data_IF_099633987403
#
_entry.id   IF_099633987403
#
_cell.length_a   1.000
_cell.length_b   1.000
_cell.length_c   1.000
_cell.angle_alpha   90.00
_cell.angle_beta   90.00
_cell.angle_gamma   90.00
#
_symmetry.space_group_name_H-M   'P 1'
#
loop_
_entity.id
_entity.type
_entity.pdbx_description
1 polymer ?
#
# COMPACT_ATOMS: atom_id res chain seq x y z
N UNK A 1 24.61 6.52 -18.08
CA UNK A 1 23.14 6.42 -19.05
C UNK A 1 22.23 6.63 -18.30
N UNK A 2 21.44 7.49 -17.81
CA UNK A 2 19.61 7.18 -17.38
C UNK A 2 18.45 6.78 -18.34
N UNK A 3 18.70 4.93 -18.41
CA UNK A 3 17.21 4.59 -18.78
C UNK A 3 16.09 4.99 -18.43
N UNK A 4 15.11 5.49 -18.56
CA UNK A 4 13.45 6.17 -18.74
C UNK A 4 13.30 4.98 -18.07
N UNK A 5 12.12 4.96 -16.92
CA UNK A 5 11.30 3.57 -16.81
C UNK A 5 10.64 3.36 -17.56
N UNK A 6 10.92 2.34 -18.01
CA UNK A 6 9.11 1.84 -18.87
C UNK A 6 8.16 1.92 -18.39
N UNK A 7 7.08 2.87 -18.86
CA UNK A 7 5.83 3.67 -18.35
C UNK A 7 4.97 2.60 -18.82
N UNK A 8 5.38 1.53 -19.58
CA UNK A 8 4.13 -0.19 -19.48
C UNK A 8 3.81 -0.78 -18.13
N UNK A 9 4.90 -0.59 -17.24
CA UNK A 9 4.88 -1.29 -15.56
C UNK A 9 3.62 0.02 -14.98
N UNK A 10 3.29 0.28 -15.59
CA UNK A 10 2.54 2.13 -14.21
C UNK A 10 1.10 1.33 -14.98
N UNK A 11 0.50 0.76 -16.19
CA UNK A 11 -0.43 1.56 -16.98
C UNK A 11 -1.36 0.64 -17.19
N UNK A 12 -1.66 -0.48 -15.69
CA UNK A 12 -2.85 -1.78 -15.82
C UNK A 12 -3.32 -1.44 -14.59
N UNK A 13 -2.91 -0.33 -13.80
CA UNK A 13 -3.55 -0.36 -12.72
C UNK A 13 -4.99 0.84 -13.08
N UNK A 14 -5.83 0.27 -13.07
CA UNK A 14 -7.35 1.67 -13.67
C UNK A 14 -7.37 2.75 -12.41
N UNK A 15 -7.31 3.62 -12.93
CA UNK A 15 -7.51 5.19 -12.16
C UNK A 15 -8.62 4.67 -11.24
N UNK A 16 -10.09 3.91 -11.51
CA UNK A 16 -11.07 3.77 -10.67
C UNK A 16 -10.56 2.77 -9.44
N UNK A 17 -9.45 2.18 -9.54
CA UNK A 17 -9.24 0.80 -8.18
C UNK A 17 -8.69 2.00 -7.33
N UNK A 18 -8.25 3.56 -7.57
CA UNK A 18 -8.11 4.17 -6.27
C UNK A 18 -9.34 4.72 -5.77
N UNK A 19 -10.20 4.82 -6.33
CA UNK A 19 -11.35 5.32 -5.76
C UNK A 19 -11.95 4.40 -5.10
N UNK A 20 -11.97 3.06 -5.07
CA UNK A 20 -12.11 2.01 -4.70
C UNK A 20 -11.59 1.46 -2.68
N UNK A 21 -10.12 1.61 -2.97
CA UNK A 21 -9.38 1.65 -1.76
C UNK A 21 -9.60 2.74 -1.02
N UNK A 22 -9.64 3.84 -1.38
CA UNK A 22 -9.37 5.23 -1.04
C UNK A 22 -11.15 5.40 -0.36
N UNK A 23 -11.82 5.43 -0.84
CA UNK A 23 -13.73 5.04 -0.84
C UNK A 23 -13.79 3.73 0.05
N UNK A 24 -13.41 2.28 -0.17
CA UNK A 24 -13.87 1.16 0.46
C UNK A 24 -13.14 1.48 2.03
N UNK A 25 -11.91 1.62 2.55
CA UNK A 25 -11.58 2.30 3.83
C UNK A 25 -11.93 2.99 4.35
N UNK A 26 -12.16 4.03 3.29
CA UNK A 26 -12.81 5.39 4.29
C UNK A 26 -14.30 5.11 4.27
N UNK A 27 -14.86 4.47 3.99
CA UNK A 27 -16.86 4.08 4.01
C UNK A 27 -16.81 3.07 5.46
N UNK A 28 -16.09 2.24 5.05
CA UNK A 28 -15.63 1.32 6.02
C UNK A 28 -15.40 1.67 7.72
N UNK A 29 -14.47 2.79 7.21
CA UNK A 29 -13.94 3.39 8.87
C UNK A 29 -15.18 4.02 8.55
N UNK A 30 -15.69 5.32 8.37
CA UNK A 30 -16.77 5.54 8.50
C UNK A 30 -18.05 5.29 9.65
N UNK A 31 -18.31 4.10 8.47
CA UNK A 31 -19.62 3.12 8.92
C UNK A 31 -19.16 2.26 10.34
N UNK A 32 -17.68 2.11 10.26
CA UNK A 32 -16.91 1.64 11.69
C UNK A 32 -17.10 2.19 13.31
N UNK A 33 -16.81 3.78 13.09
CA UNK A 33 -16.72 4.18 14.02
C UNK A 33 -18.02 5.30 14.67
N UNK A 34 -19.09 5.59 13.01
CA UNK A 34 -20.67 6.35 13.31
C UNK A 34 -21.31 5.37 14.27
N UNK A 35 -21.90 6.35 14.98
CA UNK A 35 -23.20 5.78 15.69
C UNK A 35 -24.61 5.57 14.95
N UNK A 36 -24.27 5.50 13.68
CA UNK A 36 -25.30 5.33 12.44
C UNK A 36 -25.80 3.89 12.28
N UNK A 37 -25.11 3.23 12.42
CA UNK A 37 -25.62 1.52 12.40
C UNK A 37 -26.07 1.17 13.65
N UNK A 38 -26.50 1.87 15.04
CA UNK A 38 -26.58 1.70 15.92
C UNK A 38 -25.59 0.39 16.77
N UNK A 39 -25.98 -0.35 18.20
CA UNK A 39 -25.70 -1.87 18.28
C UNK A 39 -26.04 -2.94 17.87
N UNK A 40 -25.94 -3.35 16.38
CA UNK A 40 -26.01 -4.23 15.70
C UNK A 40 -24.98 -5.27 15.23
N UNK A 41 -25.13 -6.71 15.18
CA UNK A 41 -23.81 -7.42 14.75
C UNK A 41 -23.64 -7.21 13.81
N UNK A 42 -24.30 -6.77 12.97
CA UNK A 42 -23.95 -6.00 11.65
C UNK A 42 -22.50 -4.80 12.04
N UNK A 43 -22.78 -3.89 12.62
CA UNK A 43 -21.72 -2.65 13.40
C UNK A 43 -20.56 -3.53 13.80
N UNK A 44 -20.67 -4.64 14.42
CA UNK A 44 -19.02 -5.32 15.00
C UNK A 44 -18.85 -5.81 14.02
N UNK A 45 -19.47 -6.76 13.15
CA UNK A 45 -18.79 -7.48 11.74
C UNK A 45 -18.33 -6.25 10.87
N UNK A 46 -18.83 -5.21 11.07
CA UNK A 46 -17.75 -4.12 9.84
C UNK A 46 -16.59 -3.49 10.63
N UNK A 47 -16.74 -3.34 12.12
CA UNK A 47 -15.30 -3.23 12.75
C UNK A 47 -14.36 -4.11 12.75
N UNK A 48 -14.89 -5.61 12.82
CA UNK A 48 -13.84 -6.39 12.42
C UNK A 48 -13.40 -6.18 11.41
N UNK A 49 -13.83 -6.64 10.06
CA UNK A 49 -13.84 -6.09 9.08
C UNK A 49 -12.46 -5.62 8.95
N UNK A 50 -13.05 -4.18 9.30
CA UNK A 50 -12.37 -2.99 9.12
C UNK A 50 -10.80 -3.29 9.50
N UNK A 51 -10.44 -3.58 11.08
CA UNK A 51 -9.78 -3.80 11.49
C UNK A 51 -8.48 -4.88 11.24
N UNK A 52 -9.20 -5.80 10.28
CA UNK A 52 -8.69 -6.84 9.72
C UNK A 52 -8.04 -6.16 8.07
N UNK A 53 -8.55 -5.58 7.93
CA UNK A 53 -7.82 -4.26 6.39
C UNK A 53 -7.30 -3.60 6.78
N UNK A 54 -7.21 -3.30 8.13
CA UNK A 54 -6.34 -1.92 8.55
C UNK A 54 -4.56 -2.60 9.18
N UNK A 55 -4.85 -3.71 9.65
CA UNK A 55 -3.70 -4.95 9.77
C UNK A 55 -3.31 -5.49 8.64
N UNK A 56 -4.08 -5.77 7.87
CA UNK A 56 -3.70 -6.61 6.23
C UNK A 56 -2.45 -5.10 5.81
N UNK A 57 -3.08 -3.80 5.37
CA UNK A 57 -2.16 -2.52 5.28
C UNK A 57 -0.88 -2.32 6.19
N UNK A 58 -1.00 -2.06 7.16
CA UNK A 58 0.10 -1.93 8.36
C UNK A 58 0.64 -3.22 7.87
N UNK A 59 0.80 -4.58 7.73
CA UNK A 59 1.53 -5.72 7.87
C UNK A 59 2.67 -5.30 6.36
N UNK A 60 1.68 -4.89 5.18
CA UNK A 60 2.35 -4.47 4.07
C UNK A 60 3.23 -3.31 3.97
N UNK A 61 2.51 -2.54 4.73
CA UNK A 61 3.88 -0.95 4.89
C UNK A 61 4.80 -1.71 5.69
N UNK A 62 4.64 -2.47 6.34
CA UNK A 62 5.92 -3.03 7.34
C UNK A 62 6.95 -3.95 6.79
N UNK A 63 6.31 -4.29 5.94
CA UNK A 63 7.34 -5.39 4.71
C UNK A 63 7.96 -4.87 3.46
N UNK A 64 7.11 -3.29 3.25
CA UNK A 64 7.71 -2.94 2.12
C UNK A 64 9.36 -1.82 3.30
N UNK A 65 9.08 -1.15 4.32
CA UNK A 65 9.79 -0.41 5.21
C UNK A 65 11.12 -2.01 5.09
N UNK A 66 10.43 -2.62 5.31
CA UNK A 66 11.99 -4.36 5.86
C UNK A 66 12.76 -4.40 4.38
N UNK A 67 11.63 -4.09 3.61
CA UNK A 67 12.15 -4.71 2.12
C UNK A 67 13.22 -3.75 1.58
N UNK A 68 12.19 -2.58 1.44
CA UNK A 68 13.51 -1.25 1.13
C UNK A 68 15.15 -1.20 1.84
N UNK A 69 15.15 -1.30 3.46
CA UNK A 69 15.79 -1.05 3.76
C UNK A 69 17.22 -2.28 4.16
N UNK A 70 16.34 -3.76 3.89
CA UNK A 70 17.37 -4.62 3.20
C UNK A 70 17.80 -4.45 1.92
N UNK A 71 17.57 -3.80 1.20
CA UNK A 71 18.03 -3.56 -0.43
C UNK A 71 19.06 -2.04 -0.69
N UNK A 72 19.42 -1.45 0.76
CA UNK A 72 20.29 0.26 0.60
C UNK A 72 19.49 0.91 0.74
N UNK A 73 18.47 1.24 0.82
CA UNK A 73 17.20 2.54 0.53
C UNK A 73 16.74 2.42 2.04
N UNK A 74 17.66 2.18 3.35
CA UNK A 74 17.17 2.35 4.60
C UNK A 74 16.72 4.12 5.00
N UNK A 75 17.40 5.29 4.71
CA UNK A 75 17.28 6.64 4.23
C UNK A 75 16.02 6.55 4.18
N UNK A 76 15.43 6.03 2.66
CA UNK A 76 13.98 6.11 2.55
C UNK A 76 13.27 5.35 2.83
N UNK A 77 13.06 4.48 3.80
CA UNK A 77 12.34 3.10 4.03
C UNK A 77 11.12 3.50 4.42
N UNK A 78 11.30 4.89 5.41
CA UNK A 78 10.10 5.34 6.11
C UNK A 78 8.91 6.43 5.03
N UNK A 79 9.67 6.53 3.50
CA UNK A 79 9.16 7.40 2.43
C UNK A 79 8.41 5.88 2.21
N UNK A 80 8.60 5.26 1.93
CA UNK A 80 8.30 3.75 1.64
C UNK A 80 7.09 3.30 2.14
N UNK A 81 7.05 3.16 3.57
CA UNK A 81 6.05 2.98 4.66
C UNK A 81 5.19 3.95 4.91
N UNK A 82 5.23 5.12 4.36
CA UNK A 82 4.08 5.79 4.18
C UNK A 82 3.17 6.36 2.97
N UNK A 83 3.82 5.70 1.92
CA UNK A 83 3.37 5.46 0.70
C UNK A 83 2.49 4.41 0.80
N UNK A 84 3.33 3.06 0.74
CA UNK A 84 2.24 1.65 1.33
C UNK A 84 1.52 1.90 2.40
N UNK A 85 1.15 2.74 3.07
CA UNK A 85 -0.13 2.96 4.20
C UNK A 85 -1.44 4.04 3.12
N UNK A 86 -0.78 4.42 2.32
CA UNK A 86 -1.79 5.33 1.48
C UNK A 86 -1.94 4.56 0.28
N UNK A 87 -1.08 3.55 -1.05
CA UNK A 87 -1.31 2.99 -2.01
C UNK A 87 -1.37 1.72 -1.76
N UNK A 88 -0.85 1.41 -0.62
CA UNK A 88 -1.29 -0.17 -0.34
C UNK A 88 -0.12 -1.31 -1.06
N UNK A 89 -0.50 -2.14 -1.54
CA UNK A 89 0.26 -3.31 -2.51
C UNK A 89 0.98 -3.06 -3.35
N UNK A 90 0.39 -1.28 -4.25
CA UNK A 90 1.58 -0.79 -5.79
C UNK A 90 2.30 -0.07 -4.93
N UNK A 91 2.95 0.43 -3.60
CA UNK A 91 4.12 0.48 -3.36
C UNK A 91 5.07 -0.30 -3.45
N UNK A 92 4.59 -1.61 -2.77
CA UNK A 92 5.56 -2.61 -2.87
C UNK A 92 6.03 -2.95 -4.18
N UNK A 93 4.99 -3.48 -5.45
CA UNK A 93 5.39 -3.48 -6.73
C UNK A 93 6.54 -2.38 -7.12
N UNK A 94 6.32 -1.08 -6.96
CA UNK A 94 6.94 -0.07 -7.28
C UNK A 94 8.68 -0.54 -6.72
N UNK A 95 8.72 -0.42 -5.23
CA UNK A 95 9.95 -0.73 -4.52
C UNK A 95 9.94 -1.84 -5.28
N UNK A 96 9.87 -3.12 -5.15
CA UNK A 96 10.42 -4.41 -6.28
C UNK A 96 11.08 -3.57 -7.33
N UNK A 97 10.34 -3.24 -8.51
CA UNK A 97 11.34 -2.58 -9.84
C UNK A 97 12.10 -1.82 -9.24
N UNK A 98 12.27 -0.96 -8.58
CA UNK A 98 13.19 0.24 -8.22
C UNK A 98 14.34 -0.85 -7.67
N UNK A 99 13.96 -1.64 -6.81
CA UNK A 99 15.46 -2.86 -5.94
C UNK A 99 15.67 -3.67 -7.35
N UNK A 100 15.06 -4.16 -8.01
CA UNK A 100 15.59 -4.96 -9.42
C UNK A 100 16.52 -3.87 -10.84
N UNK A 101 16.17 -2.98 -10.78
CA UNK A 101 16.77 -1.98 -11.53
C UNK A 101 17.96 -1.87 -10.85
N UNK A 102 17.99 -1.56 -9.50
CA UNK A 102 19.50 -1.03 -9.11
C UNK A 102 20.04 -2.51 -9.05
N UNK A 103 19.79 -3.75 -9.09
CA UNK A 103 20.94 -5.10 -8.90
C UNK A 103 20.93 -5.18 -10.55
N UNK A 104 20.26 -4.89 -11.28
CA UNK A 104 20.89 -4.58 -13.03
C UNK A 104 22.01 -3.46 -12.80
N UNK A 105 22.12 -2.72 -12.38
CA UNK A 105 23.02 -1.84 -12.58
C UNK A 105 24.06 -1.84 -12.19
N UNK A 106 24.42 -2.34 -11.08
CA UNK A 106 25.48 -2.99 -10.33
C UNK A 106 26.32 -3.82 -11.14
N UNK A 107 25.51 -4.79 -11.48
CA UNK A 107 25.80 -6.07 -12.37
C UNK A 107 26.34 -5.59 -13.99
N UNK A 108 25.84 -4.82 -14.08
CA UNK A 108 26.78 -4.13 -15.83
C UNK A 108 27.96 -3.37 -16.08
#
# INVERSE_FOLDING_TARGET
MQTQPDSSLYQNSPWWWWLFVIVGLGTTGFLAFSDTLGSSTFHEVVKVVFYLALLAHLGEAIYIYRLASRNGLSSVAWKWFFHCLVCGFWAIMLLQKIIAKRKAAVNS
#
